data_IF_506133239657
#
_entry.id   IF_506133239657
#
_cell.length_a   1.000
_cell.length_b   1.000
_cell.length_c   1.000
_cell.angle_alpha   90.00
_cell.angle_beta   90.00
_cell.angle_gamma   90.00
#
_symmetry.space_group_name_H-M   'P 1'
#
loop_
_entity.id
_entity.type
_entity.pdbx_description
1 polymer ?
#
# COMPACT_ATOMS: atom_id res chain seq x y z
N UNK A 1 -21.47 17.15 14.49
CA UNK A 1 -20.50 15.80 14.86
C UNK A 1 -20.56 15.72 15.69
N UNK A 2 -20.22 14.44 16.34
CA UNK A 2 -19.88 13.93 17.75
C UNK A 2 -18.51 13.48 17.37
N UNK A 3 -17.86 14.43 18.55
CA UNK A 3 -16.15 13.84 19.27
C UNK A 3 -16.38 12.78 19.40
N UNK A 4 -16.37 11.44 18.52
CA UNK A 4 -15.83 10.29 19.35
C UNK A 4 -14.73 10.53 20.02
N UNK A 5 -14.45 10.28 21.32
CA UNK A 5 -13.62 10.00 22.36
C UNK A 5 -13.39 8.44 21.41
N UNK A 6 -11.44 9.03 21.46
CA UNK A 6 -10.80 7.49 21.26
C UNK A 6 -11.00 6.83 22.71
N UNK A 7 -11.84 6.24 23.14
CA UNK A 7 -11.89 5.41 24.20
C UNK A 7 -11.28 3.95 23.66
N UNK A 8 -10.83 3.22 24.73
CA UNK A 8 -9.84 1.94 24.04
C UNK A 8 -10.88 1.12 22.95
N UNK A 9 -10.60 0.67 22.35
CA UNK A 9 -11.12 -0.03 21.66
C UNK A 9 -11.21 -1.43 21.52
N UNK A 10 -12.74 -2.03 21.95
CA UNK A 10 -12.91 -3.09 21.97
C UNK A 10 -11.75 -4.20 21.68
N UNK A 11 -11.26 -5.45 22.58
CA UNK A 11 -10.79 -6.47 21.69
C UNK A 11 -10.31 -6.84 20.65
N UNK A 12 -12.01 -6.82 19.89
CA UNK A 12 -12.10 -7.33 18.80
C UNK A 12 -11.99 -6.24 17.75
N UNK A 13 -11.93 -4.87 18.03
CA UNK A 13 -11.13 -3.90 17.28
C UNK A 13 -9.98 -4.12 17.14
N UNK A 14 -9.14 -4.00 18.26
CA UNK A 14 -7.67 -4.79 18.49
C UNK A 14 -7.12 -5.08 17.67
N UNK A 15 -7.47 -6.61 17.28
CA UNK A 15 -7.43 -8.03 17.15
C UNK A 15 -7.45 -7.61 15.44
N UNK A 16 -8.64 -7.29 14.99
CA UNK A 16 -8.93 -6.55 13.34
C UNK A 16 -8.01 -5.73 13.04
N UNK A 17 -7.89 -4.90 14.00
CA UNK A 17 -6.23 -3.42 13.03
C UNK A 17 -4.98 -4.26 13.39
N UNK A 18 -4.56 -4.99 14.48
CA UNK A 18 -3.58 -5.89 14.73
C UNK A 18 -3.60 -6.84 12.68
N UNK A 19 -4.60 -7.33 12.71
CA UNK A 19 -4.54 -7.96 11.15
C UNK A 19 -4.47 -7.39 10.25
N UNK A 20 -5.12 -5.98 10.21
CA UNK A 20 -4.80 -5.27 9.01
C UNK A 20 -3.47 -4.73 9.00
N UNK A 21 -2.69 -4.88 9.89
CA UNK A 21 -1.35 -4.20 10.35
C UNK A 21 -0.69 -5.53 9.45
N UNK A 22 -1.00 -6.53 9.72
CA UNK A 22 -0.20 -7.61 9.60
C UNK A 22 -0.44 -8.28 8.32
N UNK A 23 -1.23 -7.84 7.58
CA UNK A 23 -1.53 -7.54 5.88
C UNK A 23 -1.50 -6.73 5.19
N UNK A 24 -1.04 -5.52 5.94
CA UNK A 24 -0.17 -4.32 5.38
C UNK A 24 1.41 -4.48 5.23
N UNK A 25 2.00 -5.42 6.40
CA UNK A 25 3.39 -5.41 6.67
C UNK A 25 3.73 -6.78 5.49
N UNK A 26 3.08 -7.68 4.94
CA UNK A 26 3.04 -8.73 4.20
C UNK A 26 3.42 -7.81 2.67
N UNK A 27 1.56 -7.30 2.33
CA UNK A 27 2.02 -6.63 1.37
C UNK A 27 2.87 -5.49 0.66
N UNK A 28 3.69 -4.77 2.12
CA UNK A 28 5.02 -3.87 2.21
C UNK A 28 6.27 -4.73 1.56
N UNK A 29 6.37 -5.74 1.59
CA UNK A 29 7.42 -6.66 1.21
C UNK A 29 7.43 -7.38 -0.16
N UNK A 30 6.53 -7.44 -0.74
CA UNK A 30 6.02 -8.05 -2.03
C UNK A 30 6.24 -7.17 -3.42
N UNK A 31 6.59 -7.71 -3.95
CA UNK A 31 7.15 -7.22 -5.55
C UNK A 31 5.65 -7.11 -6.46
N UNK A 32 5.35 -5.55 -6.47
CA UNK A 32 3.92 -5.34 -7.37
C UNK A 32 3.05 -4.76 -6.33
N UNK A 33 2.89 -5.56 -4.95
CA UNK A 33 2.20 -4.76 -4.15
C UNK A 33 2.58 -3.44 -3.17
N UNK A 34 1.43 -2.62 -2.80
CA UNK A 34 1.91 -1.34 -2.21
C UNK A 34 1.08 -1.45 -0.57
N UNK A 35 2.03 -1.77 0.08
CA UNK A 35 1.22 -1.61 1.35
C UNK A 35 0.41 -0.41 1.80
N UNK A 36 0.79 0.80 1.21
CA UNK A 36 0.13 2.34 1.31
C UNK A 36 -1.54 1.74 0.45
N UNK A 37 -1.54 1.02 -0.50
CA UNK A 37 -2.41 0.63 -1.40
C UNK A 37 -3.61 -0.23 -0.25
N UNK A 38 -2.57 -1.23 0.24
CA UNK A 38 -3.47 -1.60 1.96
C UNK A 38 -3.91 -0.76 2.99
N UNK A 39 -2.94 0.53 3.14
CA UNK A 39 -3.54 0.78 4.06
C UNK A 39 -4.79 1.51 3.40
N UNK A 40 -5.24 2.19 2.24
CA UNK A 40 -6.24 2.93 1.61
C UNK A 40 -7.42 2.03 2.10
N UNK A 41 -6.93 0.66 1.84
CA UNK A 41 -7.81 0.34 1.45
C UNK A 41 -8.51 -0.33 2.96
N UNK A 42 -8.18 -0.24 3.46
CA UNK A 42 -8.38 -0.60 5.07
C UNK A 42 -8.97 0.27 6.00
N UNK A 43 -8.76 1.52 5.46
CA UNK A 43 -9.35 2.93 5.84
C UNK A 43 -8.58 3.63 6.58
N UNK A 44 -7.36 3.42 6.85
CA UNK A 44 -5.97 3.54 7.77
C UNK A 44 -5.26 4.74 7.02
N UNK A 45 -5.33 4.89 6.02
CA UNK A 45 -4.46 5.84 5.36
C UNK A 45 -4.56 6.83 5.66
N UNK A 46 -5.84 8.11 5.66
CA UNK A 46 -5.84 8.87 6.08
C UNK A 46 -5.14 9.24 8.00
N UNK A 47 -5.49 8.46 8.37
CA UNK A 47 -4.71 8.64 10.03
C UNK A 47 -3.27 8.22 10.10
N UNK A 48 -2.59 7.41 8.88
CA UNK A 48 -1.33 7.23 8.99
C UNK A 48 -1.25 8.74 8.53
N UNK A 49 -1.34 9.11 7.11
CA UNK A 49 -0.97 10.68 7.00
C UNK A 49 -1.43 11.41 7.79
N UNK A 50 -2.34 11.70 8.80
CA UNK A 50 -2.20 12.65 9.85
C UNK A 50 -0.95 12.87 10.77
N UNK A 51 -0.54 11.50 11.05
CA UNK A 51 0.86 11.00 11.76
C UNK A 51 1.90 11.84 10.80
N UNK A 52 2.09 11.58 9.90
CA UNK A 52 3.24 11.06 9.22
C UNK A 52 3.31 12.92 9.08
N UNK A 53 2.63 13.88 8.62
CA UNK A 53 2.67 14.89 8.22
C UNK A 53 2.86 15.81 9.60
N UNK A 54 2.17 15.33 10.83
CA UNK A 54 2.64 16.09 12.27
C UNK A 54 2.63 14.99 13.41
N UNK A 55 3.96 14.30 13.91
CA UNK A 55 3.51 12.87 14.57
C UNK A 55 3.63 13.67 15.91
N UNK A 56 4.35 14.77 16.50
CA UNK A 56 4.25 15.09 18.00
C UNK A 56 2.97 15.19 18.12
N UNK A 57 2.09 16.02 17.09
CA UNK A 57 0.77 16.48 17.56
C UNK A 57 -0.11 14.94 17.53
N UNK A 58 0.42 14.33 16.51
CA UNK A 58 -1.13 13.42 16.02
C UNK A 58 -1.60 12.32 16.71
N UNK A 59 -0.15 12.13 17.18
CA UNK A 59 0.66 10.34 17.50
C UNK A 59 -0.23 10.08 18.75
N UNK A 60 -0.81 10.69 19.52
CA UNK A 60 -1.11 10.34 20.93
C UNK A 60 -2.93 10.21 20.51
N UNK A 61 -3.46 11.17 19.68
CA UNK A 61 -4.43 11.29 19.35
C UNK A 61 -5.01 9.41 18.33
N UNK A 62 -4.10 8.92 17.97
CA UNK A 62 -4.19 7.78 17.26
C UNK A 62 -3.49 6.46 17.09
N UNK A 63 -2.82 6.42 18.89
CA UNK A 63 -1.91 5.51 19.14
C UNK A 63 -2.78 4.57 18.95
N UNK A 64 -3.98 4.84 19.99
CA UNK A 64 -4.76 3.04 20.24
C UNK A 64 -5.33 2.81 19.15
N UNK A 65 -5.22 3.23 17.26
CA UNK A 65 -5.99 2.93 16.42
C UNK A 65 -4.68 1.98 15.73
N UNK A 66 -3.28 3.14 15.49
CA UNK A 66 -2.12 2.63 15.08
C UNK A 66 -1.23 1.97 15.93
N UNK A 67 -1.34 1.64 16.93
CA UNK A 67 -0.34 0.82 17.56
C UNK A 67 -0.63 -0.79 17.48
N UNK A 68 -1.56 -1.28 17.48
CA UNK A 68 -2.21 -2.71 16.90
C UNK A 68 -1.94 -2.69 15.18
N UNK A 69 -2.29 -2.02 14.40
CA UNK A 69 -1.49 -1.84 12.94
C UNK A 69 -0.22 -1.79 12.83
N UNK A 70 0.74 -0.79 13.42
CA UNK A 70 1.92 -1.16 13.78
C UNK A 70 2.98 -2.75 14.34
N UNK A 71 2.32 -2.99 15.06
CA UNK A 71 2.84 -4.00 15.66
C UNK A 71 2.49 -5.44 14.51
N UNK A 72 1.29 -5.41 13.64
CA UNK A 72 0.87 -6.04 13.19
C UNK A 72 1.60 -6.22 11.80
N UNK A 73 1.97 -4.89 11.44
CA UNK A 73 2.80 -4.52 9.90
C UNK A 73 4.19 -4.82 10.69
N UNK A 74 4.74 -5.31 11.37
CA UNK A 74 6.02 -5.36 11.80
C UNK A 74 5.95 -7.30 11.87
N UNK A 75 5.17 -7.29 12.87
CA UNK A 75 5.32 -9.09 12.46
C UNK A 75 5.04 -9.64 11.33
N UNK A 76 3.83 -9.01 10.46
CA UNK A 76 4.06 -9.37 8.79
C UNK A 76 4.76 -9.10 7.92
N UNK A 77 5.71 -8.03 8.25
CA UNK A 77 7.70 -7.58 7.86
C UNK A 77 8.34 -8.73 7.73
N UNK A 78 8.53 -8.84 9.10
CA UNK A 78 9.75 -9.32 9.76
C UNK A 78 9.51 -10.93 9.97
N UNK A 79 8.37 -11.45 10.58
CA UNK A 79 7.71 -13.05 10.71
C UNK A 79 7.31 -13.51 9.86
N UNK A 80 7.05 -12.86 8.81
CA UNK A 80 6.21 -13.38 7.85
C UNK A 80 7.24 -13.54 6.69
N UNK A 81 7.62 -12.66 6.92
CA UNK A 81 9.07 -12.61 5.49
C UNK A 81 9.49 -13.70 5.18
N UNK A 82 9.87 -14.65 5.43
CA UNK A 82 10.40 -15.63 4.85
C UNK A 82 9.40 -16.83 4.67
N UNK A 83 8.28 -17.12 5.31
CA UNK A 83 7.30 -18.10 4.92
C UNK A 83 6.82 -17.06 3.37
N UNK A 84 6.35 -15.91 3.32
CA UNK A 84 5.79 -15.33 2.35
C UNK A 84 6.96 -15.19 0.83
N UNK A 85 8.31 -14.90 1.16
CA UNK A 85 9.08 -15.36 0.43
C UNK A 85 9.63 -16.68 0.03
N UNK A 86 9.02 -17.62 0.78
CA UNK A 86 9.17 -18.98 0.16
C UNK A 86 7.87 -19.47 -0.82
N UNK A 87 7.19 -18.72 -0.32
CA UNK A 87 5.46 -18.88 -1.38
C UNK A 87 5.66 -18.48 -2.55
N UNK A 88 6.20 -17.14 -2.64
CA UNK A 88 6.45 -16.37 -3.52
C UNK A 88 7.34 -17.54 -4.68
N UNK A 89 8.48 -17.36 -4.17
CA UNK A 89 9.45 -17.99 -4.93
C UNK A 89 8.90 -19.67 -5.42
N UNK A 90 8.46 -20.41 -4.09
CA UNK A 90 8.37 -21.84 -5.06
C UNK A 90 6.58 -21.71 -5.95
N UNK A 91 5.99 -20.83 -5.61
CA UNK A 91 4.86 -20.67 -5.97
C UNK A 91 4.17 -19.19 -6.39
N UNK A 92 5.15 -18.40 -6.78
CA UNK A 92 4.49 -17.15 -7.45
C UNK A 92 3.12 -16.72 -7.73
N UNK A 93 2.98 -17.34 -8.65
CA UNK A 93 1.55 -17.21 -9.88
C UNK A 93 0.44 -17.48 -8.69
N UNK A 94 0.39 -18.61 -7.56
CA UNK A 94 -0.75 -18.16 -6.70
C UNK A 94 -0.69 -17.85 -5.87
N UNK A 95 0.41 -17.65 -5.13
CA UNK A 95 0.61 -16.50 -4.29
C UNK A 95 -0.32 -14.79 -4.63
N UNK A 96 0.24 -14.43 -5.97
CA UNK A 96 -0.04 -13.54 -6.45
C UNK A 96 -1.90 -13.38 -6.43
N UNK A 97 -2.40 -14.51 -7.65
CA UNK A 97 -4.03 -14.66 -7.54
C UNK A 97 -4.68 -13.99 -6.38
N UNK A 98 -4.00 -14.99 -5.03
CA UNK A 98 -5.00 -14.88 -3.41
C UNK A 98 -4.68 -13.26 -3.18
N UNK A 99 -3.28 -12.97 -3.58
CA UNK A 99 -3.36 -11.02 -3.26
C UNK A 99 -3.86 -10.19 -4.25
N UNK A 100 -4.08 -10.26 -5.60
CA UNK A 100 -4.98 -10.05 -6.24
C UNK A 100 -6.26 -10.11 -6.07
N UNK A 101 -6.92 -11.15 -5.97
CA UNK A 101 -7.76 -11.33 -4.61
C UNK A 101 -7.94 -10.44 -3.77
N UNK A 102 -7.56 -10.48 -2.75
CA UNK A 102 -7.75 -9.60 -1.67
C UNK A 102 -8.10 -7.86 -1.97
N UNK A 103 -7.49 -7.49 -3.09
CA UNK A 103 -7.37 -6.06 -3.45
C UNK A 103 -8.60 -5.68 -4.23
N UNK A 104 -8.95 -7.08 -4.93
CA UNK A 104 -10.35 -7.29 -5.76
C UNK A 104 -11.51 -6.75 -4.68
N UNK A 105 -11.48 -7.77 -3.69
CA UNK A 105 -12.11 -7.21 -2.52
C UNK A 105 -12.46 -6.61 -1.76
N UNK A 106 -11.55 -5.74 -1.88
CA UNK A 106 -11.22 -4.25 -1.10
C UNK A 106 -12.05 -3.23 -2.17
N UNK A 107 -12.18 -3.28 -3.55
CA UNK A 107 -12.75 -2.17 -4.72
C UNK A 107 -14.36 -1.96 -4.13
N UNK A 108 -15.34 -3.01 -3.98
CA UNK A 108 -16.44 -2.32 -3.16
C UNK A 108 -16.61 -1.42 -2.20
N UNK A 109 -15.82 -1.48 -1.45
CA UNK A 109 -15.40 -0.79 0.07
C UNK A 109 -14.77 0.54 -0.45
N UNK A 110 -14.08 0.75 -1.58
CA UNK A 110 -13.74 1.82 -1.97
C UNK A 110 -14.17 2.83 -2.85
N UNK A 111 -15.06 2.00 -3.93
CA UNK A 111 -16.42 2.61 -4.77
C UNK A 111 -17.34 3.56 -3.81
N UNK A 112 -17.97 2.42 -2.20
CA UNK A 112 -18.65 3.15 -1.48
C UNK A 112 -18.01 4.35 -1.08
N UNK A 113 -16.58 4.41 -0.49
CA UNK A 113 -16.15 5.58 0.03
C UNK A 113 -16.40 6.57 -1.18
N UNK A 114 -15.58 6.25 -2.82
CA UNK A 114 -15.95 7.58 -3.44
C UNK A 114 -17.08 8.11 -3.26
N UNK A 115 -18.15 6.85 -3.57
CA UNK A 115 -19.57 7.35 -4.11
C UNK A 115 -20.05 8.42 -3.00
N UNK A 116 -20.43 8.06 -1.71
CA UNK A 116 -20.82 8.80 -0.28
C UNK A 116 -19.94 10.46 -0.83
N UNK A 117 -18.82 10.54 -1.18
CA UNK A 117 -18.69 12.16 -1.43
C UNK A 117 -19.36 12.96 -2.43
N UNK A 118 -19.83 14.02 -2.99
CA UNK A 118 -20.59 14.78 -3.58
C UNK A 118 -19.54 14.60 -5.34
N UNK A 119 -20.44 14.14 -6.07
CA UNK A 119 -19.39 13.80 -6.92
C UNK A 119 -19.33 15.01 -8.08
N UNK A 120 -17.92 15.30 -7.91
CA UNK A 120 -17.22 16.62 -8.56
C UNK A 120 -16.76 16.02 -10.15
N UNK A 121 -17.13 17.42 -11.04
CA UNK A 121 -17.28 17.24 -12.18
C UNK A 121 -15.40 16.61 -12.88
N UNK A 122 -14.38 16.76 -12.02
CA UNK A 122 -13.14 16.29 -11.79
C UNK A 122 -12.96 14.83 -11.23
N UNK A 123 -14.07 14.43 -10.82
CA UNK A 123 -13.83 12.78 -10.64
C UNK A 123 -13.56 11.52 -11.39
N UNK A 124 -14.11 11.71 -12.87
CA UNK A 124 -14.06 10.88 -13.63
C UNK A 124 -12.55 11.16 -14.65
N UNK A 125 -12.21 12.14 -14.62
CA UNK A 125 -11.11 12.58 -15.48
C UNK A 125 -10.30 12.39 -14.37
N UNK A 126 -9.65 12.17 -12.51
CA UNK A 126 -9.10 12.43 -12.29
C UNK A 126 -8.81 10.54 -12.22
N UNK A 127 -9.84 9.44 -12.02
CA UNK A 127 -9.58 8.11 -12.17
C UNK A 127 -8.61 7.78 -13.31
N UNK A 128 -9.65 8.39 -14.67
CA UNK A 128 -9.10 7.89 -15.61
C UNK A 128 -7.25 8.56 -16.12
N UNK A 129 -7.07 9.91 -15.47
CA UNK A 129 -5.49 10.26 -15.41
C UNK A 129 -4.54 9.28 -14.76
N UNK A 130 -4.73 9.31 -13.47
CA UNK A 130 -4.37 8.09 -12.41
C UNK A 130 -3.59 6.91 -13.07
N UNK A 131 -5.16 6.22 -13.65
CA UNK A 131 -4.79 4.85 -13.95
C UNK A 131 -4.08 5.20 -15.02
N UNK A 132 -4.26 5.85 -16.16
CA UNK A 132 -3.20 5.67 -17.38
C UNK A 132 -1.50 6.13 -17.38
N UNK A 133 -1.68 6.93 -16.18
CA UNK A 133 -0.30 7.39 -15.36
C UNK A 133 0.04 6.33 -14.87
N UNK A 134 -0.12 5.58 -13.54
CA UNK A 134 0.04 4.73 -13.23
C UNK A 134 0.22 3.37 -13.55
N UNK A 135 -0.64 2.71 -14.95
CA UNK A 135 -0.31 1.70 -15.82
C UNK A 135 0.58 1.83 -16.87
N UNK A 136 0.85 3.08 -17.20
CA UNK A 136 2.04 3.13 -18.12
C UNK A 136 3.36 3.26 -17.16
N UNK A 137 3.81 3.83 -16.18
CA UNK A 137 4.38 3.85 -15.06
C UNK A 137 4.74 2.06 -14.80
N UNK A 138 3.69 1.59 -14.54
CA UNK A 138 4.11 0.18 -14.21
C UNK A 138 4.18 -1.11 -14.87
N UNK A 139 3.72 -0.52 -16.60
CA UNK A 139 4.69 -1.42 -17.87
C UNK A 139 6.11 -0.76 -17.86
N UNK A 140 6.14 0.83 -17.59
CA UNK A 140 7.86 0.77 -17.74
C UNK A 140 8.87 0.16 -17.24
N UNK A 141 8.49 0.02 -15.70
CA UNK A 141 8.68 -0.34 -14.60
C UNK A 141 9.34 -1.48 -14.94
N UNK A 142 7.97 -2.62 -15.32
CA UNK A 142 7.99 -4.03 -15.62
C UNK A 142 8.82 -4.61 -16.42
N UNK A 143 8.73 -3.64 -17.90
CA UNK A 143 9.91 -3.91 -19.14
C UNK A 143 10.71 -4.19 -18.96
N UNK A 144 11.99 -3.63 -18.05
CA UNK A 144 13.38 -3.18 -18.12
C UNK A 144 13.99 -4.14 -17.65
N UNK A 145 14.99 -3.95 -18.49
CA UNK A 145 16.99 -4.44 -18.16
C UNK A 145 16.58 -2.83 -17.53
N UNK A 146 17.15 -3.04 -16.49
CA UNK A 146 17.20 -2.12 -15.46
C UNK A 146 18.32 -1.44 -15.95
N UNK A 147 18.11 0.11 -15.41
CA UNK A 147 19.49 0.54 -15.55
C UNK A 147 20.34 0.73 -14.41
N UNK A 148 21.64 0.17 -15.01
CA UNK A 148 22.67 -0.25 -13.93
C UNK A 148 23.72 1.27 -13.43
N UNK A 149 22.87 1.54 -12.50
CA UNK A 149 23.49 2.82 -12.08
C UNK A 149 24.83 2.76 -11.09
N UNK A 150 25.55 3.12 -11.21
CA UNK A 150 26.49 3.08 -10.18
C UNK A 150 26.08 4.18 -9.02
N UNK A 151 25.85 3.34 -7.61
CA UNK A 151 24.95 4.17 -6.39
C UNK A 151 26.76 5.08 -5.71
N UNK A 152 25.84 6.47 -5.72
CA UNK A 152 26.62 7.54 -5.47
C UNK A 152 25.45 8.18 -4.24
N UNK A 153 26.22 9.02 -3.51
CA UNK A 153 25.94 10.27 -2.24
C UNK A 153 24.13 11.01 -3.10
N UNK A 154 24.04 10.98 -4.24
CA UNK A 154 22.89 11.53 -4.88
C UNK A 154 22.20 10.64 -5.06
N UNK A 155 22.75 9.15 -5.68
CA UNK A 155 21.41 8.70 -5.75
C UNK A 155 20.68 7.50 -4.45
N UNK A 156 21.83 8.00 -3.05
CA UNK A 156 21.12 7.98 -1.72
C UNK A 156 20.38 8.86 -1.45
N UNK A 157 20.63 10.00 -1.73
CA UNK A 157 19.36 11.41 -1.52
C UNK A 157 17.85 11.25 -2.36
N UNK A 158 18.48 10.30 -3.56
CA UNK A 158 17.30 10.16 -4.38
C UNK A 158 16.28 9.05 -4.18
N UNK A 159 17.12 8.03 -3.72
CA UNK A 159 16.49 7.10 -2.72
C UNK A 159 15.59 7.17 -1.73
N UNK A 160 16.00 8.23 -0.82
CA UNK A 160 15.34 8.70 0.23
C UNK A 160 14.25 9.22 0.13
N UNK A 161 14.20 10.25 -0.85
CA UNK A 161 13.10 10.41 -2.10
C UNK A 161 12.16 9.56 -2.23
N UNK A 162 12.69 8.98 -3.04
CA UNK A 162 11.92 7.97 -3.63
C UNK A 162 10.96 7.10 -2.41
N UNK A 163 11.72 6.76 -1.42
CA UNK A 163 11.20 5.90 -0.29
C UNK A 163 10.11 6.94 0.30
N UNK A 164 10.18 7.72 0.32
CA UNK A 164 9.03 8.89 1.18
C UNK A 164 7.96 9.13 0.02
N UNK A 165 8.29 9.16 -1.13
CA UNK A 165 6.95 9.40 -2.37
C UNK A 165 6.14 7.74 -2.40
N UNK A 166 7.00 6.64 -1.98
CA UNK A 166 6.27 5.20 -2.41
C UNK A 166 5.20 4.89 -0.82
N UNK A 167 6.18 5.84 0.20
CA UNK A 167 5.25 5.36 1.35
C UNK A 167 4.11 6.24 1.54
N UNK A 168 3.90 7.50 0.73
CA UNK A 168 2.83 8.48 1.14
C UNK A 168 1.78 8.22 -0.64
N UNK A 169 2.48 7.97 -1.50
CA UNK A 169 1.55 7.56 -2.56
C UNK A 169 1.62 6.16 -2.60
N UNK A 170 0.15 5.72 -2.28
CA UNK A 170 -0.31 4.19 -2.73
C UNK A 170 0.02 3.49 -4.11
N UNK A 171 0.35 2.61 -4.13
CA UNK A 171 0.92 1.87 -5.25
C UNK A 171 1.67 2.21 -6.04
N UNK A 172 3.07 2.98 -5.37
CA UNK A 172 3.58 3.47 -5.84
C UNK A 172 5.03 2.03 -4.85
N UNK A 173 5.61 1.11 -5.67
CA UNK A 173 6.29 0.06 -5.13
C UNK A 173 7.97 0.60 -5.16
N UNK A 174 8.21 0.97 -3.76
CA UNK A 174 10.31 1.38 -4.11
C UNK A 174 10.76 0.41 -4.56
N UNK A 175 10.49 -1.07 -4.10
CA UNK A 175 11.21 -1.99 -4.89
C UNK A 175 11.53 -2.08 -6.29
N UNK A 176 10.15 -1.55 -6.93
CA UNK A 176 9.95 -1.55 -8.19
C UNK A 176 10.93 -0.71 -8.70
N UNK A 177 11.11 0.37 -8.46
CA UNK A 177 11.76 1.87 -8.95
C UNK A 177 12.92 1.50 -8.57
N UNK A 178 13.57 0.82 -7.74
CA UNK A 178 14.87 0.88 -7.14
C UNK A 178 15.02 -0.62 -8.03
N UNK A 179 14.60 -1.58 -8.27
CA UNK A 179 14.88 -2.53 -9.21
C UNK A 179 15.20 -2.19 -10.43
N UNK A 180 14.34 -1.21 -10.69
CA UNK A 180 14.34 -0.54 -12.27
C UNK A 180 15.57 0.25 -12.74
N UNK A 181 16.27 0.90 -11.43
CA UNK A 181 17.41 1.93 -11.46
C UNK A 181 18.58 0.84 -11.03
N UNK A 182 18.18 -0.33 -11.13
CA UNK A 182 19.32 -1.39 -10.43
C UNK A 182 19.68 -0.68 -9.08
N UNK A 183 19.29 -0.05 -8.41
CA UNK A 183 20.00 0.27 -7.11
C UNK A 183 19.80 -0.23 -5.53
N UNK A 184 18.74 -1.48 -5.86
CA UNK A 184 17.88 -1.94 -5.02
C UNK A 184 19.01 -3.30 -4.10
N UNK A 185 19.84 -3.74 -5.51
CA UNK A 185 20.81 -4.66 -4.75
C UNK A 185 22.14 -3.61 -3.48
N UNK A 186 22.18 -3.08 -4.20
CA UNK A 186 23.24 -1.69 -3.72
C UNK A 186 23.22 -1.20 -2.73
N UNK A 187 21.61 -0.91 -2.11
CA UNK A 187 20.65 -0.38 -1.13
C UNK A 187 20.90 -1.22 0.33
N UNK A 188 20.36 -2.56 -0.67
CA UNK A 188 20.52 -4.04 0.48
C UNK A 188 21.67 -4.01 0.62
N UNK A 189 22.93 -4.04 0.30
CA UNK A 189 24.35 -4.30 0.54
C UNK A 189 24.74 -3.85 1.33
N UNK A 190 24.51 -2.09 1.24
CA UNK A 190 25.05 -0.63 1.23
C UNK A 190 24.44 -0.80 2.63
N UNK A 191 23.64 -1.22 3.10
CA UNK A 191 22.64 -0.81 4.26
C UNK A 191 24.14 -0.87 5.45
N UNK A 192 24.95 -1.24 5.63
CA UNK A 192 25.98 -0.84 6.35
C UNK A 192 27.14 -0.08 6.20
N UNK A 193 26.86 1.17 5.50
CA UNK A 193 27.35 2.13 5.01
C UNK A 193 27.06 3.89 5.28
N UNK A 194 27.95 4.15 5.82
CA UNK A 194 27.29 5.89 5.94
C UNK A 194 26.66 6.68 4.85
N UNK A 195 26.63 6.36 3.91
CA UNK A 195 25.75 6.76 3.06
C UNK A 195 24.50 6.36 3.09
N UNK A 196 24.08 5.12 3.79
CA UNK A 196 22.28 4.93 3.84
C UNK A 196 21.98 6.06 5.05
N UNK A 197 22.50 6.33 6.02
CA UNK A 197 22.42 7.02 7.07
C UNK A 197 21.66 8.47 6.30
N UNK A 198 22.21 8.99 5.67
CA UNK A 198 21.63 9.95 4.93
C UNK A 198 20.18 9.85 3.83
N UNK A 199 19.71 8.53 3.42
CA UNK A 199 18.52 8.16 3.09
C UNK A 199 17.23 8.32 4.10
N UNK A 200 17.71 7.81 5.20
CA UNK A 200 16.41 8.03 6.38
C UNK A 200 15.95 9.44 6.92
N UNK A 201 17.07 10.68 6.71
CA UNK A 201 16.41 12.03 7.30
C UNK A 201 15.89 12.46 5.96
N UNK A 202 16.22 12.29 4.81
CA UNK A 202 16.07 12.24 3.63
C UNK A 202 14.19 11.94 3.29
N UNK A 203 14.14 10.76 3.80
CA UNK A 203 12.88 10.01 3.18
C UNK A 203 11.60 10.64 4.35
N UNK A 204 12.29 10.70 5.73
CA UNK A 204 11.52 11.09 6.82
C UNK A 204 11.12 12.60 6.50
N UNK A 205 11.93 13.35 5.78
CA UNK A 205 11.37 14.83 5.59
C UNK A 205 10.60 14.46 4.21
N UNK A 206 10.68 13.95 3.28
CA UNK A 206 10.19 13.50 2.07
C UNK A 206 8.61 13.01 2.44
N UNK A 207 8.27 12.07 3.56
CA UNK A 207 7.42 11.51 3.81
C UNK A 207 6.11 13.08 4.66
N UNK A 208 6.59 13.53 5.66
CA UNK A 208 6.47 14.81 6.61
C UNK A 208 5.85 15.80 4.83
N UNK A 209 6.77 16.12 4.08
CA UNK A 209 6.26 17.25 2.88
C UNK A 209 4.81 16.36 2.65
N UNK A 210 5.45 15.44 1.91
CA UNK A 210 4.15 14.67 0.87
C UNK A 210 2.72 14.38 1.75
N UNK A 211 2.75 14.15 2.97
CA UNK A 211 1.59 13.98 4.02
C UNK A 211 0.92 14.97 3.91
N UNK A 212 2.01 16.07 4.41
CA UNK A 212 0.89 17.88 4.86
C UNK A 212 0.21 17.75 3.27
N UNK A 213 0.85 17.68 2.10
CA UNK A 213 0.29 17.96 1.22
C UNK A 213 -0.99 16.89 0.80
N UNK A 214 -0.64 15.46 1.03
CA UNK A 214 -1.89 14.71 1.04
C UNK A 214 -3.11 14.91 1.65
N UNK A 215 -2.94 15.51 2.81
CA UNK A 215 -3.90 16.01 3.92
C UNK A 215 -4.66 16.88 3.70
N UNK A 216 -4.03 18.47 2.69
CA UNK A 216 -4.67 19.21 2.42
C UNK A 216 -5.78 19.08 1.13
N UNK A 217 -4.53 18.19 0.38
CA UNK A 217 -5.44 17.72 -1.03
C UNK A 217 -6.89 16.91 -0.39
N UNK A 218 -6.79 16.33 0.43
CA UNK A 218 -7.93 15.18 0.75
C UNK A 218 -9.24 16.44 1.78
N UNK A 219 -8.48 16.96 2.16
CA UNK A 219 -9.44 18.36 3.05
C UNK A 219 -9.65 19.26 1.92
N UNK A 220 -9.26 19.54 0.77
CA UNK A 220 -9.85 20.54 -0.26
C UNK A 220 -10.74 19.78 -1.45
N UNK A 221 -10.11 18.53 -1.84
CA UNK A 221 -10.87 18.15 -2.75
C UNK A 221 -10.98 16.33 -2.76
N UNK A 222 -12.12 15.97 -1.29
CA UNK A 222 -12.59 15.03 -1.02
C UNK A 222 -12.50 13.44 -2.17
N UNK A 223 -13.26 14.20 -2.92
CA UNK A 223 -14.21 13.37 -4.27
C UNK A 223 -12.87 12.70 -5.17
N UNK A 224 -12.30 13.96 -5.46
CA UNK A 224 -11.11 13.86 -6.64
C UNK A 224 -10.03 12.57 -6.38
N UNK A 225 -9.74 12.76 -4.74
CA UNK A 225 -8.82 12.05 -4.25
C UNK A 225 -9.37 10.62 -4.11
N UNK A 226 -10.50 10.35 -4.13
CA UNK A 226 -11.22 8.95 -4.19
C UNK A 226 -10.61 8.37 -5.29
N UNK A 227 -10.99 8.91 -6.15
CA UNK A 227 -11.08 8.37 -7.59
C UNK A 227 -9.57 8.38 -8.09
N UNK A 228 -8.83 9.09 -8.24
CA UNK A 228 -7.31 9.06 -7.83
C UNK A 228 -7.33 7.70 -7.48
N UNK A 229 -7.18 7.19 -6.82
CA UNK A 229 -6.65 6.11 -5.47
C UNK A 229 -7.31 4.97 -6.39
N UNK A 230 -8.61 5.01 -6.55
CA UNK A 230 -9.48 3.97 -7.16
C UNK A 230 -8.63 3.59 -8.51
N UNK A 231 -8.27 4.36 -9.36
CA UNK A 231 -7.50 4.58 -10.44
C UNK A 231 -6.10 3.93 -10.35
N UNK A 232 -5.38 4.58 -9.52
CA UNK A 232 -3.98 3.93 -9.09
C UNK A 232 -3.99 2.50 -8.71
N UNK A 233 -5.16 2.16 -7.47
CA UNK A 233 -5.47 0.57 -7.32
C UNK A 233 -5.52 -0.06 -8.67
N UNK A 234 -6.74 0.38 -9.34
CA UNK A 234 -6.65 -0.61 -10.56
C UNK A 234 -5.93 -0.50 -11.50
N UNK A 235 -5.03 0.34 -11.83
CA UNK A 235 -3.51 0.52 -12.58
C UNK A 235 -2.76 -0.80 -12.00
N UNK A 236 -2.95 -0.79 -10.91
CA UNK A 236 -1.50 -1.69 -10.35
C UNK A 236 -1.23 -2.99 -10.38
N UNK A 237 -2.80 -3.30 -9.99
CA UNK A 237 -3.96 -4.54 -9.79
C UNK A 237 -4.02 -5.01 -11.22
N UNK A 238 -4.25 -4.38 -12.04
CA UNK A 238 -4.65 -5.13 -13.56
C UNK A 238 -3.14 -6.00 -14.45
N UNK A 239 -1.83 -5.09 -14.17
CA UNK A 239 -1.26 -6.37 -14.52
C UNK A 239 -0.69 -7.42 -13.72
N UNK A 240 -1.08 -7.37 -12.74
CA UNK A 240 -0.69 -8.47 -11.66
C UNK A 240 -2.04 -10.00 -12.12
N UNK A 241 -2.76 -9.39 -12.69
CA UNK A 241 -3.62 -10.86 -12.69
C UNK A 241 -2.97 -11.84 -13.72
N UNK A 242 -2.48 -13.20 -13.43
CA UNK A 242 -2.17 -14.17 -14.17
C UNK A 242 -2.74 -14.60 -15.12
N UNK A 243 -2.08 -14.37 -16.59
CA UNK A 243 -2.68 -14.90 -17.79
C UNK A 243 -2.32 -15.94 -18.41
N UNK A 244 -1.02 -16.72 -17.62
CA UNK A 244 -0.60 -17.77 -18.27
C UNK A 244 -0.96 -19.11 -17.17
N UNK A 245 -2.01 -19.65 -18.18
CA UNK A 245 -2.02 -21.50 -17.39
C UNK A 245 -1.75 -22.07 -18.26
N UNK A 246 -0.87 -22.97 -17.03
CA UNK A 246 -0.03 -24.15 -17.40
C UNK A 246 -1.09 -25.53 -17.64
N UNK A 247 -2.66 -25.70 -16.97
CA UNK A 247 -3.46 -26.48 -17.20
C UNK A 247 -5.00 -25.95 -16.65
N UNK A 248 -5.59 -26.34 -17.15
CA UNK A 248 -7.04 -26.44 -16.88
C UNK A 248 -7.33 -26.35 -14.98
N UNK A 249 -6.80 -27.38 -14.72
CA UNK A 249 -6.66 -27.83 -13.31
C UNK A 249 -5.44 -26.47 -12.62
N UNK A 250 -4.74 -25.56 -12.82
CA UNK A 250 -3.55 -24.69 -12.66
C UNK A 250 -4.50 -22.93 -12.39
N UNK A 251 -5.87 -23.15 -14.13
CA UNK A 251 -6.79 -22.17 -14.01
C UNK A 251 -7.34 -21.94 -13.00
N UNK A 252 -7.82 -23.23 -12.04
CA UNK A 252 -9.42 -23.29 -11.42
C UNK A 252 -8.70 -22.99 -9.90
N UNK A 253 -7.30 -23.68 -9.39
CA UNK A 253 -6.95 -23.64 -8.48
C UNK A 253 -6.36 -21.77 -8.41
N UNK A 254 -5.86 -20.78 -9.10
CA UNK A 254 -5.81 -19.77 -8.93
C UNK A 254 -6.89 -18.94 -9.11
N UNK A 255 -8.20 -19.43 -9.32
CA UNK A 255 -9.75 -18.79 -9.48
C UNK A 255 -10.07 -18.81 -8.16
N UNK A 256 -9.70 -20.28 -7.84
CA UNK A 256 -10.18 -20.75 -6.09
C UNK A 256 -9.08 -19.11 -5.09
N UNK A 257 -7.93 -19.78 -5.21
CA UNK A 257 -7.44 -18.56 -4.59
C UNK A 257 -7.50 -16.95 -4.32
N UNK A 258 -7.80 -16.48 -5.54
CA UNK A 258 -7.94 -15.07 -5.97
C UNK A 258 -9.90 -14.83 -5.37
N UNK A 259 -10.81 -16.00 -5.34
CA UNK A 259 -12.09 -16.39 -4.62
C UNK A 259 -11.94 -16.34 -3.38
N UNK A 260 -10.80 -17.29 -2.60
CA UNK A 260 -10.61 -17.06 -1.12
C UNK A 260 -10.02 -15.66 -1.03
N UNK A 261 -8.94 -15.45 -1.22
CA UNK A 261 -8.34 -13.53 -1.28
C UNK A 261 -9.57 -12.27 -1.15
N UNK A 262 -10.83 -12.60 -2.34
CA UNK A 262 -11.92 -11.71 -1.77
C UNK A 262 -12.45 -11.91 -1.16
N UNK A 263 -13.02 -13.00 -0.88
CA UNK A 263 -13.94 -13.15 -0.02
C UNK A 263 -13.20 -12.88 1.80
N UNK A 264 -12.04 -13.36 1.39
CA UNK A 264 -11.77 -12.45 3.05
C UNK A 264 -11.47 -11.02 3.46
N UNK A 265 -10.94 -10.28 2.09
CA UNK A 265 -11.02 -8.69 1.86
C UNK A 265 -12.59 -8.22 2.37
N UNK A 266 -13.64 -8.93 1.31
CA UNK A 266 -14.57 -8.55 1.98
C UNK A 266 -15.53 -8.88 3.77
N UNK A 267 -15.04 -9.99 4.22
CA UNK A 267 -15.21 -10.13 5.18
C UNK A 267 -14.63 -9.55 6.38
N UNK A 268 -12.93 -9.41 6.40
CA UNK A 268 -12.88 -7.86 6.88
C UNK A 268 -13.41 -6.90 7.08
N UNK A 269 -13.73 -5.98 5.57
CA UNK A 269 -14.47 -4.85 5.11
C UNK A 269 -16.18 -4.48 6.49
N UNK A 270 -16.96 -5.89 5.94
CA UNK A 270 -18.06 -6.04 6.82
C UNK A 270 -17.84 -5.85 8.75
N UNK A 271 -16.25 -6.80 8.71
CA UNK A 271 -16.42 -6.68 10.21
C UNK A 271 -15.62 -5.67 11.23
N UNK A 272 -15.13 -4.88 9.84
CA UNK A 272 -14.76 -3.53 10.08
C UNK A 272 -15.88 -2.43 10.49
N UNK A 273 -16.94 -2.52 9.59
CA UNK A 273 -18.25 -2.22 9.88
C UNK A 273 -19.19 -2.20 10.98
N UNK A 274 -19.06 -3.41 11.41
CA UNK A 274 -19.79 -4.21 12.33
C UNK A 274 -19.52 -4.00 13.56
N UNK A 275 -17.64 -3.75 13.77
CA UNK A 275 -16.85 -3.25 15.07
C UNK A 275 -17.06 -2.01 15.35
N UNK A 276 -17.61 -0.78 14.45
CA UNK A 276 -17.50 0.50 14.11
C UNK A 276 -16.21 1.07 14.38
N UNK A 277 -15.21 0.25 13.48
CA UNK A 277 -13.80 0.94 12.99
C UNK A 277 -13.98 1.72 11.96
N UNK A 278 -14.57 2.24 11.40
CA UNK A 278 -14.65 2.73 10.57
C UNK A 278 -14.36 4.23 10.80
#
# INVERSE_FOLDING_TARGET
>A
MKKKQIGAEPLGGWILRFVQGLIIGVGGILPGVSGGVLCVVFGLYRSVMEVCAAPFKNLKKYLGLLLPVALGAAVGCFGLAHLVGAAMQAYPDYATAAFVGLILGTLPALLRTAREKPASRGSAPAFFTSFVLFFALFLLLGRGEGLAIQPNFFWYLLTGVIWGVSIVLPGLSLSSILIFLGLFAPLVEGAKNLDFAVLLPVGIGAIMLLARLMNRLFARYPAVMSYIILGVVAATTIPLIPTGFASVADFFVRLLLLIVGFAVALAFDRLGTKLGCE
#
